data_IF_835407870048
#
_entry.id   IF_835407870048
#
_cell.length_a   1.000
_cell.length_b   1.000
_cell.length_c   1.000
_cell.angle_alpha   90.00
_cell.angle_beta   90.00
_cell.angle_gamma   90.00
#
_symmetry.space_group_name_H-M   'P 1'
#
loop_
_entity.id
_entity.type
_entity.pdbx_description
1 polymer ?
#
# COMPACT_ATOMS: atom_id res chain seq x y z
N UNK A 1 -11.86 9.37 9.17
CA UNK A 1 -11.13 10.34 8.91
C UNK A 1 -10.32 10.30 8.12
N UNK A 2 -10.73 11.32 6.98
CA UNK A 2 -9.62 11.21 5.98
C UNK A 2 -7.95 11.80 6.02
N UNK A 3 -7.43 11.32 6.20
CA UNK A 3 -6.14 11.83 6.49
C UNK A 3 -5.77 13.17 5.54
N UNK A 4 -6.12 12.74 3.97
CA UNK A 4 -5.84 13.80 2.90
C UNK A 4 -7.03 15.23 2.86
N UNK A 5 -6.35 16.27 2.48
CA UNK A 5 -6.91 17.40 2.42
C UNK A 5 -7.81 17.83 1.68
N UNK A 6 -7.66 17.17 0.59
CA UNK A 6 -8.44 17.14 -0.81
C UNK A 6 -9.00 16.17 -0.84
N UNK A 7 -10.39 16.40 -1.81
CA UNK A 7 -10.97 15.26 -2.11
C UNK A 7 -10.75 14.37 -3.30
N UNK A 8 -10.78 13.59 -3.81
CA UNK A 8 -10.04 12.43 -4.45
C UNK A 8 -10.06 12.81 -6.10
N UNK A 9 -11.19 13.71 -6.13
CA UNK A 9 -11.66 14.48 -7.99
C UNK A 9 -10.29 15.35 -7.87
N UNK A 10 -10.06 16.15 -6.78
CA UNK A 10 -8.59 17.28 -6.96
C UNK A 10 -7.44 16.64 -7.01
N UNK A 11 -7.37 15.49 -6.00
CA UNK A 11 -6.16 14.64 -6.18
C UNK A 11 -6.11 13.91 -7.51
N UNK A 12 -6.95 13.99 -8.42
CA UNK A 12 -6.69 13.14 -9.26
C UNK A 12 -6.25 14.22 -10.48
N UNK A 13 -6.80 15.70 -10.35
CA UNK A 13 -6.36 16.72 -10.98
C UNK A 13 -4.65 16.98 -11.11
N UNK A 14 -4.87 16.99 -10.00
CA UNK A 14 -2.91 16.78 -9.20
C UNK A 14 -2.41 16.11 -10.14
N UNK A 15 -2.66 14.78 -9.76
CA UNK A 15 -1.31 13.72 -10.10
C UNK A 15 -1.86 13.97 -12.26
N UNK A 16 -2.97 14.40 -13.06
CA UNK A 16 -3.25 14.41 -14.18
C UNK A 16 -1.27 14.88 -14.88
N UNK A 17 -0.31 15.73 -14.43
CA UNK A 17 0.29 16.45 -14.68
C UNK A 17 1.50 14.91 -14.57
N UNK A 18 1.70 13.81 -13.80
CA UNK A 18 2.32 13.22 -13.76
C UNK A 18 2.27 11.98 -14.50
N UNK A 19 1.09 11.95 -15.78
CA UNK A 19 0.99 10.98 -16.40
C UNK A 19 0.49 9.53 -16.09
N UNK A 20 0.45 9.11 -14.64
CA UNK A 20 -0.02 8.06 -14.31
C UNK A 20 -1.20 7.47 -15.06
N UNK A 21 -1.14 6.13 -15.34
CA UNK A 21 -1.71 5.46 -16.37
C UNK A 21 -2.95 4.33 -15.22
N UNK A 22 -2.65 4.72 -13.66
CA UNK A 22 -3.65 3.61 -12.96
C UNK A 22 -3.33 4.74 -11.28
N UNK A 23 -4.00 5.18 -10.73
CA UNK A 23 -4.20 5.99 -9.74
C UNK A 23 -5.68 4.95 -8.88
N UNK A 24 -5.03 5.15 -7.55
CA UNK A 24 -6.02 4.05 -6.70
C UNK A 24 -6.05 5.02 -5.02
N UNK A 25 -6.72 5.16 -4.88
CA UNK A 25 -7.38 5.64 -2.99
C UNK A 25 -7.48 4.45 -2.32
N UNK A 26 -6.38 4.86 -1.29
CA UNK A 26 -6.41 3.72 -0.15
C UNK A 26 -6.68 4.52 0.84
N UNK A 27 -7.85 5.03 1.25
CA UNK A 27 -8.02 5.41 2.45
C UNK A 27 -8.34 4.83 4.04
N UNK A 28 -8.70 4.92 4.62
CA UNK A 28 -8.21 4.28 6.10
C UNK A 28 -9.93 3.28 6.41
N UNK A 29 -10.34 2.05 6.34
CA UNK A 29 -10.95 1.31 6.56
C UNK A 29 -12.53 1.94 5.77
N UNK A 30 -12.05 2.37 4.25
CA UNK A 30 -13.07 3.03 3.09
C UNK A 30 -12.89 2.97 1.73
N UNK A 31 -13.46 2.36 1.15
CA UNK A 31 -13.52 1.78 -0.17
C UNK A 31 -13.80 3.08 -1.01
N UNK A 32 -13.30 3.78 -1.35
CA UNK A 32 -13.47 5.19 -2.17
C UNK A 32 -13.88 4.73 -3.53
N UNK A 33 -15.47 5.50 -3.47
CA UNK A 33 -15.76 4.96 -5.03
C UNK A 33 -14.68 6.10 -5.95
N UNK A 34 -14.22 5.53 -7.28
CA UNK A 34 -13.58 6.18 -8.06
C UNK A 34 -14.32 7.18 -8.89
N UNK A 35 -13.90 8.79 -8.31
CA UNK A 35 -14.60 10.08 -9.08
C UNK A 35 -14.72 10.07 -10.30
N UNK A 36 -14.63 9.43 -11.25
CA UNK A 36 -14.53 9.46 -12.32
C UNK A 36 -14.55 8.53 -13.21
N UNK A 37 -15.56 8.35 -14.61
CA UNK A 37 -15.43 7.15 -15.68
C UNK A 37 -14.04 6.18 -16.00
N UNK A 38 -13.71 6.44 -15.00
CA UNK A 38 -12.24 5.71 -14.87
C UNK A 38 -12.21 4.03 -14.91
N UNK A 39 -11.57 3.74 -16.05
CA UNK A 39 -11.97 2.24 -16.25
C UNK A 39 -10.62 1.57 -15.36
N UNK A 40 -10.01 2.06 -14.79
CA UNK A 40 -9.08 1.30 -13.61
C UNK A 40 -9.28 1.61 -12.22
N UNK A 41 -10.77 0.93 -11.61
CA UNK A 41 -10.65 0.99 -10.32
C UNK A 41 -10.53 -0.45 -9.84
N UNK A 42 -9.26 -0.28 -8.93
CA UNK A 42 -8.81 -1.00 -8.04
C UNK A 42 -9.31 -0.75 -6.66
N UNK A 43 -10.42 -1.62 -6.39
CA UNK A 43 -10.74 -1.69 -4.95
C UNK A 43 -9.61 -1.54 -4.02
N UNK A 44 -9.19 -1.06 -2.78
CA UNK A 44 -8.53 -0.80 -2.21
C UNK A 44 -8.73 -0.10 -0.90
N UNK A 45 -8.28 -0.70 0.06
CA UNK A 45 -8.22 0.81 1.37
C UNK A 45 -7.38 0.38 1.91
N UNK A 46 -6.86 1.16 2.91
CA UNK A 46 -5.78 0.62 3.96
C UNK A 46 -6.51 0.34 5.40
N UNK A 47 -6.37 -1.01 5.91
CA UNK A 47 -6.69 -1.68 7.32
C UNK A 47 -5.82 -1.13 8.50
N UNK A 48 -6.52 -1.02 9.09
CA UNK A 48 -5.69 -0.69 10.64
C UNK A 48 -5.63 0.77 11.42
N UNK A 49 -5.85 0.20 12.61
CA UNK A 49 -6.49 1.79 13.22
C UNK A 49 -4.87 2.73 13.74
N UNK A 50 -5.44 3.87 13.29
CA UNK A 50 -4.39 4.72 12.90
C UNK A 50 -2.82 5.38 14.52
N UNK A 51 -3.79 4.53 15.08
CA UNK A 51 -3.07 4.52 16.64
C UNK A 51 -1.57 4.06 16.61
N UNK A 52 -1.83 2.84 15.76
CA UNK A 52 -0.71 1.71 16.52
C UNK A 52 0.20 1.50 14.80
N UNK A 53 -0.89 2.28 13.57
CA UNK A 53 0.30 2.13 12.72
C UNK A 53 0.22 1.13 11.95
N UNK A 54 0.13 -0.19 12.76
CA UNK A 54 -0.28 -1.78 11.79
C UNK A 54 -0.87 -1.56 10.81
N UNK A 55 -0.56 -0.67 9.32
CA UNK A 55 -1.21 -0.72 8.44
C UNK A 55 -1.43 -2.01 7.26
N UNK A 56 -2.52 -1.88 6.65
CA UNK A 56 -2.20 -3.46 5.27
C UNK A 56 -3.04 -2.64 4.62
N UNK A 57 -2.67 -2.35 3.01
CA UNK A 57 -3.37 -2.61 1.86
C UNK A 57 -4.55 -3.64 1.44
N UNK A 58 -5.46 -3.93 1.40
CA UNK A 58 -6.21 -4.61 0.81
C UNK A 58 -6.73 -4.32 -0.47
N UNK A 59 -6.36 -5.13 -1.46
CA UNK A 59 -6.52 -5.17 -2.62
C UNK A 59 -8.17 -6.19 -3.02
N UNK A 60 -8.69 -5.86 -3.61
CA UNK A 60 -9.71 -6.39 -4.56
C UNK A 60 -10.85 -7.28 -3.91
N UNK A 61 -11.31 -6.65 -2.90
CA UNK A 61 -11.67 -6.45 -2.04
C UNK A 61 -13.42 -5.48 -2.65
N UNK A 62 -15.10 -6.72 -2.22
CA UNK A 62 -16.21 -6.05 -2.63
C UNK A 62 -16.42 -4.90 -0.91
N UNK A 63 -15.83 -5.38 0.17
CA UNK A 63 -16.62 -4.86 1.55
C UNK A 63 -15.26 -4.58 1.95
N UNK A 64 -15.23 -3.10 3.26
CA UNK A 64 -14.41 -3.29 4.21
C UNK A 64 -14.23 -4.19 5.27
N UNK A 65 -13.49 -4.78 6.06
CA UNK A 65 -13.40 -5.67 6.94
C UNK A 65 -13.32 -4.40 8.20
N UNK A 66 -13.61 -4.05 9.24
CA UNK A 66 -13.51 -2.85 10.77
C UNK A 66 -13.05 -3.90 11.30
N UNK A 67 -13.01 -5.06 11.35
CA UNK A 67 -12.32 -5.65 12.48
C UNK A 67 -10.98 -5.76 12.84
N UNK A 68 -10.23 -4.86 13.98
CA UNK A 68 -8.61 -4.82 13.91
C UNK A 68 -8.55 -4.87 15.86
N UNK A 69 -7.65 -5.30 15.82
CA UNK A 69 -7.10 -5.47 17.47
C UNK A 69 -6.56 -4.15 18.30
N UNK A 70 -7.59 -3.62 18.88
CA UNK A 70 -7.03 -2.51 19.44
C UNK A 70 -5.29 -2.59 19.72
N UNK A 71 -4.90 -3.74 20.51
CA UNK A 71 -3.57 -3.38 20.73
C UNK A 71 -2.93 -5.17 19.99
N UNK A 72 -2.24 -4.80 19.17
CA UNK A 72 -1.55 -5.60 18.09
C UNK A 72 -0.32 -5.76 18.73
N UNK A 73 0.07 -6.67 19.74
CA UNK A 73 1.66 -6.30 20.12
C UNK A 73 2.38 -7.39 19.96
N UNK A 74 1.46 -8.69 19.78
CA UNK A 74 1.70 -10.31 19.50
C UNK A 74 1.86 -10.56 18.14
N UNK A 75 2.64 -11.14 17.56
CA UNK A 75 2.75 -11.50 16.39
C UNK A 75 1.51 -12.13 15.94
N UNK A 76 1.23 -13.36 16.76
CA UNK A 76 0.00 -13.97 15.99
C UNK A 76 -1.29 -13.32 16.23
N UNK A 77 -1.09 -12.01 16.79
CA UNK A 77 -3.27 -11.40 16.96
C UNK A 77 -2.38 -10.50 15.33
N UNK A 78 -1.25 -10.37 14.84
CA UNK A 78 -0.75 -9.28 13.20
C UNK A 78 -0.93 -10.56 12.29
N UNK A 79 -0.79 -11.83 12.35
CA UNK A 79 -0.85 -12.69 11.64
C UNK A 79 -2.27 -13.06 11.42
N UNK A 80 -2.89 -13.09 12.47
CA UNK A 80 -4.57 -13.21 12.59
C UNK A 80 -5.21 -12.61 11.64
N UNK A 81 -4.96 -11.34 11.54
CA UNK A 81 -5.50 -10.00 10.57
C UNK A 81 -4.92 -10.35 9.12
N UNK A 82 -4.14 -10.71 8.72
CA UNK A 82 -3.51 -11.36 7.66
C UNK A 82 -4.53 -12.48 7.29
N UNK A 83 -4.84 -13.48 7.78
CA UNK A 83 -5.39 -14.67 7.84
C UNK A 83 -7.02 -14.14 7.45
N UNK A 84 -7.29 -13.42 8.28
CA UNK A 84 -8.59 -13.03 8.32
C UNK A 84 -9.10 -12.05 7.21
N UNK A 85 -7.66 -10.83 6.59
CA UNK A 85 -8.29 -10.39 5.49
C UNK A 85 -8.00 -10.97 4.10
N UNK A 86 -6.95 -12.28 4.27
CA UNK A 86 -6.65 -12.82 2.84
C UNK A 86 -8.43 -13.53 2.38
N UNK A 87 -8.80 -14.19 3.09
CA UNK A 87 -10.33 -14.52 2.94
C UNK A 87 -11.35 -13.86 1.79
N UNK A 88 -11.10 -12.57 1.46
CA UNK A 88 -11.81 -11.93 0.63
C UNK A 88 -10.92 -10.94 -0.12
N UNK A 89 -9.37 -10.62 0.06
CA UNK A 89 -8.88 -9.77 -0.46
C UNK A 89 -8.09 -10.57 -1.98
N UNK A 90 -7.83 -10.33 -2.51
CA UNK A 90 -6.53 -10.34 -3.55
C UNK A 90 -5.13 -9.77 -3.26
N UNK A 91 -4.88 -9.19 -2.66
CA UNK A 91 -3.73 -8.68 -2.57
C UNK A 91 -3.89 -8.08 -1.07
N UNK A 92 -2.28 -8.73 -0.27
CA UNK A 92 -2.40 -7.66 1.22
C UNK A 92 -0.99 -7.50 0.95
N UNK A 93 -1.08 -5.93 1.46
CA UNK A 93 0.95 -5.49 1.45
C UNK A 93 0.65 -5.16 2.63
N UNK A 94 1.99 -5.15 3.47
CA UNK A 94 2.23 -4.50 4.62
C UNK A 94 2.79 -2.76 4.43
N UNK A 95 2.20 -2.43 4.98
CA UNK A 95 3.03 -0.71 4.96
C UNK A 95 3.78 -0.29 5.85
N UNK A 96 4.39 0.87 5.97
CA UNK A 96 5.36 1.42 6.32
C UNK A 96 5.93 0.75 7.89
N UNK A 97 6.36 -0.78 7.47
CA UNK A 97 6.65 -1.42 9.14
C UNK A 97 7.73 -0.76 9.84
N UNK A 98 8.35 0.45 9.74
CA UNK A 98 9.47 1.00 10.55
C UNK A 98 8.45 2.26 11.22
N UNK A 99 7.10 2.72 10.37
CA UNK A 99 7.06 3.96 11.62
C UNK A 99 6.61 3.92 12.60
N UNK A 100 6.14 2.58 13.54
CA UNK A 100 5.85 2.97 15.09
C UNK A 100 6.60 1.47 15.42
N UNK A 101 7.73 1.40 14.97
CA UNK A 101 8.40 -0.37 15.41
C UNK A 101 7.11 -1.06 15.90
N UNK A 102 5.95 -1.40 15.68
CA UNK A 102 5.44 -2.51 16.22
C UNK A 102 5.21 -3.41 15.81
N UNK A 103 6.12 -3.93 14.62
CA UNK A 103 6.23 -5.19 14.18
C UNK A 103 7.84 -4.89 13.64
N UNK A 104 8.47 -5.43 14.82
CA UNK A 104 10.00 -5.99 15.09
C UNK A 104 10.47 -7.48 14.61
N UNK A 105 11.53 -6.89 13.84
CA UNK A 105 12.20 -7.84 12.72
C UNK A 105 11.75 -9.50 13.02
N UNK A 106 11.64 -10.06 14.74
CA UNK A 106 11.70 -11.07 15.28
C UNK A 106 10.34 -11.46 14.98
N UNK A 107 9.21 -10.28 15.02
CA UNK A 107 7.55 -10.52 14.47
C UNK A 107 7.81 -11.02 13.24
N UNK A 108 8.17 -9.98 12.77
CA UNK A 108 8.18 -9.91 10.74
C UNK A 108 8.33 -11.26 10.49
N UNK A 109 9.43 -12.13 10.85
CA UNK A 109 9.78 -13.42 10.55
C UNK A 109 9.16 -14.53 10.72
N UNK A 110 7.85 -14.31 11.63
CA UNK A 110 6.88 -15.38 12.06
C UNK A 110 5.61 -14.77 11.87
N UNK A 111 5.45 -13.77 10.45
CA UNK A 111 4.63 -13.42 10.02
C UNK A 111 4.57 -13.59 8.52
N UNK A 112 3.21 -14.09 7.75
CA UNK A 112 3.24 -14.47 6.31
C UNK A 112 1.99 -14.55 5.76
N UNK A 113 1.64 -14.86 4.84
CA UNK A 113 0.48 -14.74 3.75
C UNK A 113 -0.15 -13.02 3.01
N UNK A 114 0.74 -12.24 3.34
CA UNK A 114 0.75 -10.55 2.68
C UNK A 114 1.92 -11.04 0.87
N UNK A 115 1.52 -10.28 0.15
CA UNK A 115 2.29 -10.57 -1.37
C UNK A 115 3.06 -9.46 -1.92
N UNK A 116 3.10 -8.30 -0.52
CA UNK A 116 3.36 -6.86 -1.25
C UNK A 116 4.14 -6.54 0.17
N UNK A 117 4.98 -6.21 0.00
CA UNK A 117 5.85 -4.70 1.51
C UNK A 117 6.40 -3.51 0.77
N UNK A 118 5.93 -2.75 1.88
CA UNK A 118 6.18 -1.15 1.27
C UNK A 118 7.59 -1.29 1.86
N UNK A 119 8.30 -0.52 0.99
CA UNK A 119 9.82 -0.50 0.92
C UNK A 119 10.17 0.84 1.35
N UNK A 120 9.62 1.59 0.73
CA UNK A 120 9.40 3.20 0.79
C UNK A 120 8.12 3.82 0.67
N UNK A 121 7.77 4.29 2.21
CA UNK A 121 6.76 5.15 1.98
C UNK A 121 7.20 6.92 2.12
N UNK A 122 8.06 7.66 2.08
CA UNK A 122 8.82 9.21 1.96
C UNK A 122 9.04 9.09 3.36
N UNK A 123 9.24 8.02 4.57
CA UNK A 123 9.74 8.49 5.89
C UNK A 123 11.03 7.68 5.94
N UNK A 124 11.23 6.63 5.55
CA UNK A 124 12.10 5.54 5.73
C UNK A 124 12.32 4.16 4.83
N UNK A 125 13.67 4.00 4.17
CA UNK A 125 13.88 2.70 3.54
C UNK A 125 13.26 1.76 4.84
N UNK A 126 12.80 0.35 4.38
CA UNK A 126 12.49 -0.66 4.73
C UNK A 126 13.26 -2.35 4.37
N UNK A 127 14.06 -1.93 3.93
CA UNK A 127 14.59 -3.04 3.35
C UNK A 127 15.39 -4.21 3.80
N UNK A 128 15.54 -3.66 4.75
CA UNK A 128 15.98 -4.40 6.34
C UNK A 128 15.03 -5.30 6.68
N UNK A 129 14.11 -4.67 6.99
CA UNK A 129 12.94 -5.71 7.23
C UNK A 129 12.71 -6.73 6.42
N UNK A 130 12.68 -6.39 4.93
CA UNK A 130 12.03 -6.90 4.19
C UNK A 130 13.23 -8.21 3.81
N UNK A 131 14.29 -8.12 4.60
CA UNK A 131 15.42 -8.86 3.78
C UNK A 131 15.19 -10.50 5.31
N UNK A 132 15.10 -9.54 6.55
CA UNK A 132 14.27 -10.59 7.21
C UNK A 132 13.26 -11.55 7.43
N UNK A 133 12.08 -10.94 6.58
CA UNK A 133 10.76 -11.70 6.21
C UNK A 133 11.53 -12.63 5.09
N UNK A 134 12.18 -12.17 3.98
CA UNK A 134 12.37 -13.16 3.38
C UNK A 134 13.39 -14.28 3.77
N UNK A 135 14.82 -13.73 4.15
CA UNK A 135 15.17 -14.95 5.51
C UNK A 135 14.44 -15.91 6.12
N UNK A 136 13.52 -15.33 6.77
CA UNK A 136 12.42 -16.57 7.11
C UNK A 136 11.81 -17.41 6.24
N UNK A 137 11.40 -17.11 5.20
CA UNK A 137 10.68 -17.46 4.14
C UNK A 137 9.26 -17.43 3.36
N UNK A 138 9.16 -15.91 4.00
CA UNK A 138 7.94 -15.32 3.83
C UNK A 138 8.27 -13.89 2.56
N UNK A 139 7.98 -14.64 1.31
CA UNK A 139 7.89 -14.32 -0.01
C UNK A 139 6.87 -12.92 0.04
N UNK A 140 8.02 -11.73 -0.61
CA UNK A 140 6.78 -10.99 -0.68
C UNK A 140 7.61 -10.39 -2.18
N UNK A 141 6.73 -9.02 -2.60
CA UNK A 141 7.48 -8.19 -3.22
C UNK A 141 7.30 -6.55 -3.01
N UNK A 142 8.68 -6.27 -3.18
CA UNK A 142 8.81 -4.85 -2.60
C UNK A 142 8.04 -3.82 -3.48
N UNK A 143 7.56 -2.56 -2.56
CA UNK A 143 6.50 -1.73 -3.85
C UNK A 143 6.67 -0.08 -2.54
N UNK A 144 7.00 1.23 -3.61
CA UNK A 144 7.25 2.01 -3.33
C UNK A 144 6.14 3.48 -3.32
N UNK A 145 5.66 3.46 -2.82
CA UNK A 145 3.87 4.78 -3.06
C UNK A 145 4.50 6.09 -1.65
N UNK A 146 3.64 6.91 -2.16
CA UNK A 146 3.50 8.15 -1.18
C UNK A 146 3.17 8.12 -0.32
N UNK A 147 2.32 7.70 0.01
CA UNK A 147 1.21 7.67 1.15
C UNK A 147 0.46 8.78 1.40
N UNK A 148 0.28 9.48 0.16
CA UNK A 148 -0.37 10.94 0.07
C UNK A 148 -1.29 11.85 0.53
N UNK A 149 -0.84 12.09 1.55
CA UNK A 149 -1.66 12.92 2.52
C UNK A 149 -2.02 14.81 1.82
N UNK A 150 -0.97 15.04 1.26
CA UNK A 150 -0.69 16.17 0.71
C UNK A 150 -0.48 16.78 -0.47
N UNK A 151 -1.36 16.63 -1.61
CA UNK A 151 -1.25 16.26 -2.72
C UNK A 151 -0.80 18.09 -3.44
N UNK A 152 -0.91 18.85 -2.61
CA UNK A 152 -0.29 20.56 -2.70
C UNK A 152 1.03 20.46 -2.37
N UNK A 153 1.63 19.94 -1.94
CA UNK A 153 3.50 20.11 -1.52
C UNK A 153 3.56 18.97 -2.45
N UNK A 154 4.58 19.56 -3.06
CA UNK A 154 5.46 19.04 -4.61
C UNK A 154 6.61 17.93 -4.18
N UNK A 155 7.03 18.02 -2.75
CA UNK A 155 8.10 16.83 -2.00
C UNK A 155 6.70 15.37 -1.33
N UNK A 156 5.44 15.28 -1.97
CA UNK A 156 5.04 14.62 -1.32
C UNK A 156 4.42 14.11 -2.12
N UNK A 157 4.70 14.20 -3.67
CA UNK A 157 3.45 13.73 -4.61
C UNK A 157 4.17 13.76 -5.98
N UNK A 158 3.92 12.64 -6.49
CA UNK A 158 4.82 11.53 -7.40
C UNK A 158 5.96 11.53 -7.03
N UNK A 159 6.58 11.19 -5.99
CA UNK A 159 7.83 11.22 -5.81
C UNK A 159 8.60 9.69 -5.62
N UNK A 160 7.08 8.69 -5.33
CA UNK A 160 6.95 7.30 -5.69
C UNK A 160 6.49 6.48 -6.83
N UNK A 161 6.58 5.87 -7.47
CA UNK A 161 5.99 5.03 -8.28
C UNK A 161 6.22 3.58 -8.63
N UNK A 162 5.11 2.39 -8.95
CA UNK A 162 5.31 1.57 -9.22
C UNK A 162 5.08 1.65 -10.62
N UNK A 163 6.19 1.04 -11.78
CA UNK A 163 5.91 0.70 -12.84
C UNK A 163 5.87 -0.74 -13.39
N UNK A 164 4.32 -0.73 -13.70
CA UNK A 164 4.05 -2.33 -13.82
C UNK A 164 4.06 -2.18 -15.20
N UNK A 165 4.91 -4.11 -15.51
CA UNK A 165 4.63 -4.40 -16.85
C UNK A 165 3.13 -5.27 -17.00
N UNK A 166 2.67 -4.50 -17.38
CA UNK A 166 1.11 -5.14 -17.76
C UNK A 166 0.40 -4.96 -19.06
N UNK A 167 0.10 -6.35 -19.40
CA UNK A 167 -0.07 -6.16 -20.95
C UNK A 167 -1.53 -5.10 -21.14
N UNK A 168 -2.33 -4.83 -20.18
CA UNK A 168 -3.29 -3.96 -20.33
C UNK A 168 -3.92 -3.26 -18.79
N UNK A 169 -4.65 -2.31 -18.58
CA UNK A 169 -5.15 -1.72 -17.46
C UNK A 169 -6.30 -2.26 -16.77
N UNK A 170 -6.54 -3.35 -17.27
CA UNK A 170 -7.46 -4.34 -16.36
C UNK A 170 -7.36 -4.77 -15.33
N UNK A 171 -8.06 -4.94 -14.03
CA UNK A 171 -7.38 -5.14 -12.62
C UNK A 171 -7.04 -6.45 -13.16
N UNK A 172 -7.56 -7.76 -14.11
CA UNK A 172 -6.88 -9.22 -13.49
C UNK A 172 -5.61 -8.71 -14.30
N UNK A 173 -5.29 -8.03 -15.37
CA UNK A 173 -4.09 -7.65 -15.59
C UNK A 173 -2.68 -7.30 -14.66
N UNK A 174 -3.64 -6.35 -14.26
CA UNK A 174 -2.50 -5.33 -13.01
C UNK A 174 -2.36 -6.32 -11.58
N UNK A 175 -3.50 -7.28 -11.31
CA UNK A 175 -3.21 -7.85 -10.05
C UNK A 175 -2.12 -9.05 -10.41
N UNK A 176 -2.35 -9.53 -11.64
CA UNK A 176 -1.37 -11.29 -12.08
C UNK A 176 -0.09 -10.32 -12.18
N UNK A 177 -0.27 -8.98 -12.48
CA UNK A 177 1.88 -8.61 -12.51
C UNK A 177 1.70 -8.08 -11.47
N UNK A 178 1.23 -7.32 -10.33
CA UNK A 178 1.86 -7.25 -9.22
C UNK A 178 1.95 -8.94 -8.18
N UNK A 179 1.29 -9.64 -8.47
CA UNK A 179 1.17 -11.24 -7.84
C UNK A 179 2.40 -12.06 -8.23
N UNK A 180 3.07 -11.74 -10.00
CA UNK A 180 3.97 -12.12 -10.38
C UNK A 180 5.04 -11.41 -10.34
N UNK A 181 5.29 -10.21 -9.32
CA UNK A 181 6.25 -9.09 -9.41
C UNK A 181 6.90 -9.02 -10.57
N UNK A 182 6.39 -8.94 -11.87
CA UNK A 182 6.34 -8.32 -13.07
C UNK A 182 6.56 -6.40 -12.85
N UNK A 183 7.30 -6.17 -11.98
CA UNK A 183 7.65 -4.55 -12.16
C UNK A 183 8.51 -4.20 -11.46
N UNK A 184 9.03 -3.13 -11.45
CA UNK A 184 9.65 -2.24 -10.82
C UNK A 184 9.31 -0.87 -10.20
N UNK A 185 9.63 -0.82 -8.58
CA UNK A 185 8.90 0.31 -7.43
C UNK A 185 10.67 1.51 -8.01
N UNK A 186 10.16 2.66 -8.37
CA UNK A 186 11.12 4.16 -8.33
C UNK A 186 10.49 5.18 -7.46
N UNK A 187 12.00 5.45 -6.82
CA UNK A 187 11.86 6.85 -5.91
C UNK A 187 12.73 7.86 -6.83
N UNK A 188 11.76 9.33 -7.33
CA UNK A 188 12.48 10.09 -7.74
C UNK A 188 12.80 11.70 -6.77
N UNK A 189 14.52 11.24 -6.74
CA UNK A 189 14.38 12.06 -5.74
C UNK A 189 14.44 13.55 -6.34
N UNK A 190 13.97 14.76 -5.87
CA UNK A 190 14.20 16.18 -5.92
C UNK A 190 12.95 16.45 -7.39
N UNK A 191 12.10 16.19 -7.24
CA UNK A 191 11.24 16.82 -8.37
C UNK A 191 11.16 18.47 -7.73
N UNK A 192 11.51 19.54 -8.21
CA UNK A 192 11.85 20.50 -7.46
C UNK A 192 13.33 21.51 -7.26
N UNK A 193 14.04 20.88 -8.03
CA UNK A 193 15.04 21.49 -8.04
C UNK A 193 16.42 21.27 -9.84
N UNK A 194 15.39 21.50 -10.66
CA UNK A 194 15.69 21.77 -11.80
C UNK A 194 15.75 22.77 -12.39
#
# INVERSE_FOLDING_TARGET
LNECEMWPDKVLESLKKFNYDIVTFSNHNELTKHPTDSTLQVNVYEHGYNLFKYHKLVFGCEEVNHFDHMLPFLASQKQFQIDMLAKDADIIQINHVLRTNLIPSCQLRRIGGYKLMELDSGRSTENTYWDDALSAGHYSFGVANDDLHFPDRSHCIAVRCNFLCTPSGRYDDIRKTMLDGAYYSMRIPDYGNG
#
